data_IF_848765866084
#
_entry.id   IF_848765866084
#
_cell.length_a   1.000
_cell.length_b   1.000
_cell.length_c   1.000
_cell.angle_alpha   90.00
_cell.angle_beta   90.00
_cell.angle_gamma   90.00
#
_symmetry.space_group_name_H-M   'P 1'
#
loop_
_entity.id
_entity.type
_entity.pdbx_description
1 polymer ?
#
# COMPACT_ATOMS: atom_id res chain seq x y z
N UNK A 1 -33.68 -28.80 -10.52
CA UNK A 1 -33.50 -26.90 -10.59
C UNK A 1 -32.02 -26.76 -10.03
N UNK A 2 -31.57 -26.25 -10.98
CA UNK A 2 -30.07 -25.99 -11.09
C UNK A 2 -29.79 -24.53 -9.88
N UNK A 3 -28.76 -24.44 -8.60
CA UNK A 3 -28.70 -23.34 -8.74
C UNK A 3 -28.02 -22.11 -9.13
N UNK A 4 -28.45 -21.33 -9.81
CA UNK A 4 -27.41 -20.24 -10.46
C UNK A 4 -27.03 -18.98 -9.25
N UNK A 5 -25.59 -19.69 -8.80
CA UNK A 5 -25.06 -18.81 -8.10
C UNK A 5 -24.96 -17.89 -8.93
N UNK A 6 -24.96 -16.36 -7.66
CA UNK A 6 -25.01 -15.00 -8.43
C UNK A 6 -23.12 -14.76 -8.62
N UNK A 7 -22.19 -15.51 -8.36
CA UNK A 7 -20.88 -15.58 -8.82
C UNK A 7 -20.73 -15.87 -10.08
N UNK A 8 -21.67 -16.43 -10.27
CA UNK A 8 -21.35 -16.99 -11.98
C UNK A 8 -22.11 -16.01 -13.11
N UNK A 9 -22.89 -15.63 -12.45
CA UNK A 9 -23.64 -14.33 -13.11
C UNK A 9 -22.69 -13.16 -13.31
N UNK A 10 -22.27 -13.07 -12.65
CA UNK A 10 -20.72 -11.68 -12.39
C UNK A 10 -19.32 -12.13 -13.47
N UNK A 11 -19.02 -13.46 -13.62
CA UNK A 11 -18.27 -13.87 -13.98
C UNK A 11 -18.58 -13.92 -16.36
N UNK A 12 -19.66 -14.68 -16.66
CA UNK A 12 -20.38 -14.28 -16.95
C UNK A 12 -20.63 -12.62 -17.44
N UNK A 13 -20.71 -11.85 -17.30
CA UNK A 13 -20.74 -10.27 -17.44
C UNK A 13 -19.40 -9.73 -17.84
N UNK A 14 -18.24 -10.25 -17.08
CA UNK A 14 -17.66 -10.06 -17.23
C UNK A 14 -16.78 -10.03 -18.73
N UNK A 15 -17.05 -11.56 -18.98
CA UNK A 15 -16.72 -11.92 -20.92
C UNK A 15 -16.92 -11.55 -21.79
N UNK A 16 -18.58 -10.64 -21.64
CA UNK A 16 -19.20 -10.19 -22.92
C UNK A 16 -18.70 -8.38 -23.11
N UNK A 17 -18.25 -8.04 -22.00
CA UNK A 17 -17.63 -7.09 -22.40
C UNK A 17 -16.39 -6.19 -23.14
N UNK A 18 -16.59 -7.20 -24.66
CA UNK A 18 -15.14 -6.61 -25.45
C UNK A 18 -15.80 -5.27 -26.31
N UNK A 19 -16.33 -4.40 -25.57
CA UNK A 19 -16.58 -3.16 -26.36
C UNK A 19 -15.75 -2.38 -25.81
N UNK A 20 -14.80 -1.12 -26.45
CA UNK A 20 -13.76 -0.09 -25.57
C UNK A 20 -14.49 0.60 -24.53
N UNK A 21 -13.15 0.46 -23.69
CA UNK A 21 -13.73 0.93 -22.30
C UNK A 21 -13.57 2.46 -21.80
N UNK A 22 -13.99 2.97 -22.79
CA UNK A 22 -14.07 4.69 -22.96
C UNK A 22 -15.92 5.33 -22.49
N UNK A 23 -16.62 4.59 -22.87
CA UNK A 23 -18.03 5.04 -22.90
C UNK A 23 -18.85 5.13 -21.81
N UNK A 24 -18.34 4.81 -20.36
CA UNK A 24 -18.78 4.87 -19.21
C UNK A 24 -17.33 5.42 -17.98
N UNK A 25 -17.27 6.23 -17.98
CA UNK A 25 -16.31 6.80 -17.25
C UNK A 25 -17.56 7.78 -16.31
N UNK A 26 -18.23 7.18 -15.43
CA UNK A 26 -18.92 8.34 -14.47
C UNK A 26 -18.00 9.45 -13.83
N UNK A 27 -18.14 10.86 -14.50
CA UNK A 27 -17.77 11.60 -14.18
C UNK A 27 -17.85 11.99 -12.62
N UNK A 28 -18.98 11.51 -11.84
CA UNK A 28 -19.71 11.93 -10.96
C UNK A 28 -18.41 11.25 -9.92
N UNK A 29 -18.50 9.67 -9.85
CA UNK A 29 -17.83 8.89 -9.48
C UNK A 29 -16.49 9.01 -9.08
N UNK A 30 -15.77 9.40 -10.92
CA UNK A 30 -14.28 9.69 -10.66
C UNK A 30 -14.22 11.50 -9.53
N UNK A 31 -14.61 12.22 -9.46
CA UNK A 31 -14.50 13.38 -8.48
C UNK A 31 -14.62 12.68 -7.45
N UNK A 32 -15.68 12.28 -6.68
CA UNK A 32 -15.60 11.58 -5.35
C UNK A 32 -14.62 10.58 -4.84
N UNK A 33 -13.94 9.89 -5.97
CA UNK A 33 -12.76 9.18 -5.75
C UNK A 33 -11.83 9.76 -5.90
N UNK A 34 -11.97 11.23 -6.43
CA UNK A 34 -10.57 12.02 -6.42
C UNK A 34 -10.49 12.95 -4.61
N UNK A 35 -11.50 13.41 -4.46
CA UNK A 35 -11.43 13.62 -2.71
C UNK A 35 -11.46 12.60 -1.98
N UNK A 36 -11.65 11.41 -2.38
CA UNK A 36 -11.03 10.66 -1.21
C UNK A 36 -9.66 10.04 -1.16
N UNK A 37 -9.25 10.25 -2.48
CA UNK A 37 -8.02 10.24 -2.60
C UNK A 37 -6.95 10.97 -1.83
N UNK A 38 -7.82 12.73 -1.93
CA UNK A 38 -7.54 13.89 -1.62
C UNK A 38 -7.28 13.57 0.04
N UNK A 39 -8.60 13.31 0.71
CA UNK A 39 -8.60 13.03 2.59
C UNK A 39 -7.28 11.94 2.64
N UNK A 40 -7.49 10.92 1.68
CA UNK A 40 -6.14 9.71 2.25
C UNK A 40 -4.82 10.32 2.14
N UNK A 41 -4.77 11.03 1.39
CA UNK A 41 -3.37 11.81 1.20
C UNK A 41 -2.93 12.57 2.65
N UNK A 42 -4.53 13.78 3.35
CA UNK A 42 -4.23 14.70 4.51
C UNK A 42 -4.08 13.65 5.73
N UNK A 43 -4.59 12.34 5.51
CA UNK A 43 -4.48 11.15 6.59
C UNK A 43 -3.02 10.84 6.24
N UNK A 44 -2.55 10.12 5.64
CA UNK A 44 -1.07 10.10 5.55
C UNK A 44 -0.06 11.16 5.82
N UNK A 45 -0.50 12.22 5.12
CA UNK A 45 0.88 13.73 5.90
C UNK A 45 0.43 13.31 7.80
N UNK A 46 -0.89 13.76 7.96
CA UNK A 46 -1.17 13.41 9.39
C UNK A 46 -0.26 11.76 10.35
N UNK A 47 -0.49 10.93 9.95
CA UNK A 47 -0.28 9.62 10.22
C UNK A 47 0.71 9.41 9.99
N UNK A 48 1.84 10.27 9.33
CA UNK A 48 2.75 9.47 8.52
C UNK A 48 3.93 8.17 9.30
N UNK A 49 4.29 8.90 10.41
CA UNK A 49 5.05 7.74 11.37
C UNK A 49 4.38 6.70 11.58
N UNK A 50 3.02 6.93 12.09
CA UNK A 50 2.13 5.51 12.66
C UNK A 50 1.94 4.58 11.68
N UNK A 51 2.05 5.21 10.20
CA UNK A 51 1.56 4.52 9.52
C UNK A 51 2.96 3.67 9.04
N UNK A 52 3.69 4.22 8.94
CA UNK A 52 5.23 3.40 8.89
C UNK A 52 5.53 2.40 9.45
N UNK A 53 5.02 2.57 10.76
CA UNK A 53 5.54 1.93 12.15
C UNK A 53 4.45 0.11 12.10
N UNK A 54 3.76 0.46 11.20
CA UNK A 54 2.67 -0.67 11.11
C UNK A 54 2.93 -2.26 11.38
N UNK A 55 2.63 -3.03 11.91
CA UNK A 55 2.93 -4.57 11.44
C UNK A 55 3.22 -4.65 10.05
N UNK A 56 3.82 -6.07 9.13
CA UNK A 56 4.33 -5.26 7.87
C UNK A 56 2.84 -5.83 7.28
N UNK A 57 1.85 -7.38 7.61
CA UNK A 57 1.06 -7.74 6.92
C UNK A 57 -0.16 -6.34 6.76
N UNK A 58 -0.30 -5.61 7.74
CA UNK A 58 -1.38 -4.86 7.86
C UNK A 58 -0.37 -3.39 6.83
N UNK A 59 0.31 -3.00 6.93
CA UNK A 59 1.00 -2.32 6.06
C UNK A 59 0.98 -2.83 4.40
N UNK A 60 1.01 -4.06 3.87
CA UNK A 60 1.46 -4.17 2.65
C UNK A 60 0.08 -4.39 2.05
N UNK A 61 -0.80 -4.46 3.23
CA UNK A 61 -2.71 -4.75 2.46
C UNK A 61 -3.06 -2.86 2.52
N UNK A 62 -2.54 -2.28 3.47
CA UNK A 62 -2.67 -0.73 3.00
C UNK A 62 -2.24 0.05 2.20
N UNK A 63 -1.00 -0.43 1.84
CA UNK A 63 0.08 -0.11 0.74
C UNK A 63 -0.94 -0.76 -0.66
N UNK A 64 -0.86 -1.70 -0.98
CA UNK A 64 -1.63 -2.31 -2.26
C UNK A 64 -2.84 -1.78 -2.39
N UNK A 65 -3.95 -1.47 -1.82
CA UNK A 65 -4.88 -0.90 -1.65
C UNK A 65 -5.08 0.63 -1.65
N UNK A 66 -4.29 0.98 -1.45
CA UNK A 66 -3.24 2.76 -1.82
C UNK A 66 -3.02 2.86 -3.14
N UNK A 67 -2.12 1.61 -3.63
CA UNK A 67 -1.84 1.55 -4.60
C UNK A 67 -2.32 1.62 -5.85
N UNK A 68 -3.39 0.43 -5.66
CA UNK A 68 -4.13 0.15 -7.09
C UNK A 68 -5.59 1.45 -7.19
N UNK A 69 -5.84 1.75 -6.08
CA UNK A 69 -6.94 2.82 -6.47
C UNK A 69 -6.20 4.28 -6.67
N UNK A 70 -5.01 4.78 -6.45
CA UNK A 70 -3.88 5.72 -7.20
C UNK A 70 -3.73 5.18 -8.91
N UNK A 71 -3.52 3.81 -9.12
CA UNK A 71 -3.37 3.35 -10.60
C UNK A 71 -4.79 3.95 -10.92
N UNK A 72 -5.85 3.36 -11.11
CA UNK A 72 -7.20 2.95 -10.95
C UNK A 72 -7.77 4.43 -11.42
N UNK A 73 -7.76 5.25 -10.52
CA UNK A 73 -7.79 6.93 -10.64
C UNK A 73 -6.53 7.45 -11.80
N UNK A 74 -5.61 7.51 -11.82
CA UNK A 74 -5.08 8.05 -13.10
C UNK A 74 -5.13 7.02 -14.38
N UNK A 75 -5.26 6.37 -14.58
CA UNK A 75 -5.97 5.13 -15.80
C UNK A 75 -7.24 5.92 -16.16
N UNK A 76 -8.38 5.98 -15.21
CA UNK A 76 -9.16 7.20 -15.50
C UNK A 76 -9.20 8.61 -16.25
N UNK A 77 -8.12 8.96 -15.37
CA UNK A 77 -7.78 10.92 -15.28
C UNK A 77 -7.27 10.82 -16.74
N UNK A 78 -6.09 10.10 -17.46
CA UNK A 78 -5.52 9.58 -18.52
C UNK A 78 -6.42 9.72 -19.30
N UNK A 79 -8.05 8.91 -19.14
CA UNK A 79 -8.81 8.35 -20.39
C UNK A 79 -9.43 9.69 -20.65
N UNK A 80 -10.16 10.39 -19.18
CA UNK A 80 -11.16 11.59 -19.30
C UNK A 80 -10.19 12.77 -20.21
N UNK A 81 -8.61 12.54 -19.76
CA UNK A 81 -7.75 13.52 -20.70
C UNK A 81 -7.76 13.66 -22.42
N UNK A 82 -7.39 12.16 -22.72
CA UNK A 82 -7.77 11.82 -24.08
C UNK A 82 -9.10 12.12 -24.69
N UNK A 83 -10.02 12.27 -24.08
CA UNK A 83 -11.27 12.48 -24.29
C UNK A 83 -11.74 14.20 -24.09
N UNK A 84 -11.02 14.66 -24.09
CA UNK A 84 -10.99 16.21 -23.75
C UNK A 84 -12.04 16.57 -22.63
N UNK A 85 -12.19 16.02 -21.73
CA UNK A 85 -13.33 15.78 -20.75
C UNK A 85 -12.77 16.66 -19.45
N UNK A 86 -11.48 16.80 -19.40
CA UNK A 86 -11.19 17.06 -18.30
C UNK A 86 -10.49 18.82 -18.60
N UNK A 87 -11.44 20.17 -17.72
CA UNK A 87 -10.82 21.74 -17.86
C UNK A 87 -8.94 21.53 -17.67
N UNK A 88 -8.66 22.42 -18.35
CA UNK A 88 -7.20 22.41 -18.00
C UNK A 88 -6.60 22.47 -16.39
N UNK A 89 -7.49 23.31 -15.52
CA UNK A 89 -6.77 23.31 -14.09
C UNK A 89 -7.40 21.93 -12.99
N UNK A 90 -8.53 21.16 -13.49
CA UNK A 90 -8.52 19.98 -13.15
C UNK A 90 -7.71 18.83 -13.19
N UNK A 91 -7.00 19.24 -14.80
CA UNK A 91 -5.83 18.10 -15.32
C UNK A 91 -4.54 18.45 -14.20
N UNK A 92 -4.33 19.85 -13.93
CA UNK A 92 -3.01 19.82 -13.41
C UNK A 92 -3.80 19.29 -11.96
N UNK A 93 -4.63 19.57 -11.34
CA UNK A 93 -5.20 19.31 -9.69
C UNK A 93 -4.97 17.84 -9.64
N UNK A 94 -5.53 16.78 -10.68
CA UNK A 94 -4.82 15.45 -10.78
C UNK A 94 -3.62 14.98 -10.81
N UNK A 95 -3.15 15.77 -11.29
CA UNK A 95 -1.58 14.91 -11.85
C UNK A 95 -1.12 15.95 -10.61
N UNK A 96 -1.45 17.33 -9.78
CA UNK A 96 -0.54 17.24 -8.94
C UNK A 96 -0.75 16.20 -7.64
N UNK A 97 -2.18 16.08 -7.42
CA UNK A 97 -2.45 15.06 -6.02
C UNK A 97 -1.78 13.57 -6.63
N UNK A 98 -2.16 12.87 -7.66
CA UNK A 98 -1.39 11.92 -7.80
C UNK A 98 0.21 11.73 -7.71
N UNK A 99 0.89 12.70 -8.64
CA UNK A 99 2.30 12.70 -7.64
C UNK A 99 2.56 13.00 -6.21
N UNK A 100 1.66 13.45 -5.47
CA UNK A 100 2.01 13.88 -4.05
C UNK A 100 1.84 12.28 -3.77
N UNK A 101 0.65 11.62 -3.54
CA UNK A 101 0.44 10.56 -3.41
C UNK A 101 1.65 9.40 -3.76
N UNK A 102 2.11 9.39 -4.73
CA UNK A 102 3.31 8.38 -4.87
C UNK A 102 4.09 8.86 -4.77
N UNK A 103 4.86 10.06 -4.27
CA UNK A 103 6.17 10.38 -3.47
C UNK A 103 5.65 10.05 -1.62
N UNK A 104 4.64 10.39 -1.24
CA UNK A 104 4.22 9.72 -0.05
C UNK A 104 4.80 8.66 0.12
N UNK A 105 3.81 7.59 -0.40
CA UNK A 105 3.80 6.18 -0.95
C UNK A 105 5.54 5.86 -0.80
N UNK A 106 6.24 6.29 -1.62
CA UNK A 106 7.41 5.81 -1.58
C UNK A 106 8.15 6.27 0.19
N UNK A 107 8.06 7.32 -0.01
CA UNK A 107 8.20 7.97 1.56
C UNK A 107 8.04 7.05 3.10
N UNK A 108 7.00 6.85 3.10
CA UNK A 108 6.09 5.62 3.67
C UNK A 108 7.01 4.08 3.96
N UNK A 109 7.18 3.91 2.44
CA UNK A 109 8.40 2.66 1.94
C UNK A 109 9.48 2.46 2.50
N UNK A 110 10.10 3.23 2.49
CA UNK A 110 11.09 3.78 2.97
C UNK A 110 11.60 4.22 4.28
N UNK A 111 10.78 4.62 5.42
CA UNK A 111 10.34 4.68 6.60
C UNK A 111 9.80 3.25 7.35
N UNK A 112 9.11 2.39 6.38
CA UNK A 112 8.72 1.40 6.85
C UNK A 112 9.87 0.20 6.90
N UNK A 113 10.69 0.48 5.58
CA UNK A 113 11.59 -0.41 5.90
C UNK A 113 12.87 -0.75 6.74
N UNK A 114 13.06 0.82 7.88
CA UNK A 114 13.88 1.24 8.55
C UNK A 114 13.13 0.72 9.92
N UNK A 115 12.00 0.19 10.19
CA UNK A 115 11.72 0.16 11.16
C UNK A 115 11.58 -1.65 10.96
N UNK A 116 11.47 -1.92 10.45
CA UNK A 116 11.88 -3.77 10.03
C UNK A 116 13.54 -3.94 10.45
N UNK A 117 14.39 -3.15 9.96
CA UNK A 117 15.44 -3.23 9.92
C UNK A 117 16.00 -2.92 11.56
N UNK A 118 15.11 -2.04 12.60
CA UNK A 118 15.41 -2.01 13.47
C UNK A 118 14.89 -3.45 14.40
N UNK A 119 13.51 -3.84 13.99
CA UNK A 119 12.96 -4.51 14.92
C UNK A 119 13.67 -6.21 14.92
N UNK A 120 14.57 -6.04 13.27
CA UNK A 120 15.51 -7.55 13.42
C UNK A 120 16.39 -7.25 14.25
N UNK A 121 17.31 -6.26 14.53
CA UNK A 121 18.79 -6.12 15.37
C UNK A 121 18.40 -5.93 17.11
N UNK A 122 17.00 -5.86 16.95
CA UNK A 122 16.49 -6.48 18.34
C UNK A 122 16.15 -7.56 18.71
N UNK A 123 15.44 -8.54 17.62
CA UNK A 123 15.70 -9.70 17.98
C UNK A 123 16.65 -10.51 17.71
N UNK A 124 17.79 -9.84 16.90
CA UNK A 124 19.30 -10.79 17.08
C UNK A 124 20.13 -10.04 17.94
N UNK A 125 20.06 -8.72 18.88
CA UNK A 125 20.46 -8.23 19.71
C UNK A 125 21.20 -9.48 20.64
N UNK A 126 22.01 -9.00 21.62
CA UNK A 126 23.04 -9.89 21.81
C UNK A 126 23.23 -10.95 22.76
N UNK A 127 22.18 -12.03 22.51
CA UNK A 127 22.28 -13.34 22.73
C UNK A 127 23.52 -14.73 23.00
N UNK A 128 24.12 -14.80 24.05
CA UNK A 128 25.31 -15.80 23.97
C UNK A 128 26.57 -15.29 23.40
N UNK A 129 27.31 -14.18 24.62
CA UNK A 129 28.65 -14.81 25.04
C UNK A 129 28.99 -15.17 26.44
N UNK A 130 27.85 -15.73 27.03
CA UNK A 130 27.96 -16.02 28.53
C UNK A 130 27.51 -17.32 29.01
N UNK A 131 28.06 -18.20 27.75
CA UNK A 131 28.56 -19.21 28.59
C UNK A 131 29.30 -19.97 28.11
N UNK A 132 30.80 -19.12 28.31
CA UNK A 132 32.30 -20.07 27.63
C UNK A 132 32.80 -19.98 29.18
N UNK A 133 33.10 -21.19 30.09
CA UNK A 133 33.66 -21.84 30.72
C UNK A 133 33.75 -21.26 32.22
N UNK A 134 33.01 -21.29 33.07
CA UNK A 134 32.46 -21.53 34.54
C UNK A 134 32.84 -23.38 34.65
N UNK A 135 33.84 -23.74 35.12
CA UNK A 135 34.11 -24.99 35.35
C UNK A 135 35.39 -25.65 34.59
N UNK A 136 36.43 -25.41 35.36
CA UNK A 136 37.37 -26.62 36.20
C UNK A 136 37.98 -25.68 37.22
N UNK A 137 37.88 -25.80 38.20
CA UNK A 137 38.71 -25.62 39.70
C UNK A 137 38.44 -27.00 40.50
N UNK A 138 39.72 -27.41 41.17
CA UNK A 138 39.08 -28.08 42.25
C UNK A 138 39.34 -29.99 41.54
N UNK A 139 40.33 -30.41 41.96
CA UNK A 139 40.56 -31.23 42.78
C UNK A 139 41.66 -32.45 42.49
N UNK A 140 42.61 -32.54 42.96
CA UNK A 140 43.49 -33.61 43.77
C UNK A 140 45.14 -33.22 43.99
N UNK A 141 45.08 -33.73 45.52
CA UNK A 141 46.27 -33.67 45.98
C UNK A 141 46.57 -35.07 46.13
N UNK A 142 47.93 -35.48 46.34
CA UNK A 142 47.86 -36.89 46.91
C UNK A 142 48.28 -37.74 45.43
N UNK A 143 49.89 -38.43 45.55
CA UNK A 143 50.74 -38.33 46.91
C UNK A 143 52.33 -38.22 46.37
#
# INVERSE_FOLDING_TARGET
MGSDSPLSAWMHAALRGGGTPVDHIDRTQFFDDLQALELRLAIIDDRFERLAARPDDAYQAWRRDTVTRVRSLADRAGALDAAGALEPHRRRHVAALLTMLRRRIVGLDERHARYGDRRARRRDGPVARRSAVVGVATAASAH
#
